data_IF_327613245575
#
_entry.id   IF_327613245575
#
_cell.length_a   1.000
_cell.length_b   1.000
_cell.length_c   1.000
_cell.angle_alpha   90.00
_cell.angle_beta   90.00
_cell.angle_gamma   90.00
#
_symmetry.space_group_name_H-M   'P 1'
#
loop_
_entity.id
_entity.type
_entity.pdbx_description
1 polymer ?
#
# COMPACT_ATOMS: atom_id res chain seq x y z
N UNK A 1 3.87 -25.69 5.68
CA UNK A 1 2.92 -24.35 5.65
C UNK A 1 4.28 -22.78 5.26
N UNK A 2 4.34 -22.33 4.27
CA UNK A 2 5.08 -21.24 4.36
C UNK A 2 4.45 -19.85 5.32
N UNK A 3 5.22 -19.56 6.42
CA UNK A 3 4.65 -18.37 7.12
C UNK A 3 5.19 -16.87 6.24
N UNK A 4 4.26 -16.28 6.53
CA UNK A 4 4.58 -14.75 5.72
C UNK A 4 5.86 -14.11 7.14
N UNK A 5 6.45 -13.68 5.80
CA UNK A 5 7.54 -12.46 6.23
C UNK A 5 7.25 -11.27 5.65
N UNK A 6 8.26 -10.31 6.35
CA UNK A 6 7.90 -9.03 6.24
C UNK A 6 7.74 -8.31 4.77
N UNK A 7 8.94 -9.13 4.33
CA UNK A 7 9.39 -9.24 2.83
C UNK A 7 8.19 -9.44 1.88
N UNK A 8 7.20 -10.91 1.58
CA UNK A 8 6.43 -11.13 1.18
C UNK A 8 5.14 -10.17 1.01
N UNK A 9 4.71 -9.46 2.28
CA UNK A 9 4.18 -8.45 2.35
C UNK A 9 4.20 -7.01 2.16
N UNK A 10 5.67 -6.93 1.89
CA UNK A 10 5.91 -5.28 1.40
C UNK A 10 5.52 -5.73 -0.56
N UNK A 11 6.19 -6.50 -0.38
CA UNK A 11 5.81 -7.09 -1.91
C UNK A 11 4.90 -7.05 -2.24
N UNK A 12 3.86 -7.97 -1.90
CA UNK A 12 2.56 -8.12 -2.09
C UNK A 12 1.37 -6.61 -1.90
N UNK A 13 1.91 -5.32 -1.17
CA UNK A 13 1.46 -4.26 -0.55
C UNK A 13 1.93 -3.78 -1.91
N UNK A 14 3.34 -3.97 -2.43
CA UNK A 14 3.58 -3.05 -3.94
C UNK A 14 3.21 -3.76 -5.05
N UNK A 15 2.80 -4.54 -5.11
CA UNK A 15 2.01 -5.65 -6.47
C UNK A 15 1.08 -5.01 -6.08
N UNK A 16 0.20 -4.89 -5.53
CA UNK A 16 -1.24 -4.67 -5.36
C UNK A 16 -1.18 -2.86 -5.98
N UNK A 17 -0.31 -2.28 -5.26
CA UNK A 17 0.06 -0.40 -5.90
C UNK A 17 0.30 -0.54 -8.03
N UNK A 18 1.02 -1.74 -8.09
CA UNK A 18 1.03 -1.64 -9.33
C UNK A 18 0.12 -2.31 -10.39
N UNK A 19 -0.82 -3.35 -9.77
CA UNK A 19 -1.73 -3.54 -10.07
C UNK A 19 -3.18 -2.61 -10.31
N UNK A 20 -3.09 -1.92 -9.03
CA UNK A 20 -4.38 -0.76 -9.47
C UNK A 20 -3.33 0.01 -10.26
N UNK A 21 -2.62 0.78 -10.53
CA UNK A 21 -2.20 1.63 -11.43
C UNK A 21 -2.47 1.26 -12.79
N UNK A 22 -2.39 -0.09 -13.26
CA UNK A 22 -2.72 -1.01 -14.31
C UNK A 22 -4.01 -0.93 -15.17
N UNK A 23 -4.90 -0.94 -13.55
CA UNK A 23 -6.43 -1.13 -13.86
C UNK A 23 -6.83 0.17 -14.90
N UNK A 24 -8.14 -0.16 -16.02
CA UNK A 24 -8.73 1.06 -16.46
C UNK A 24 -9.12 1.72 -15.37
N UNK A 25 -9.29 3.15 -15.78
CA UNK A 25 -9.98 3.70 -14.96
C UNK A 25 -11.22 3.22 -15.68
N UNK A 26 -12.16 2.90 -14.85
CA UNK A 26 -13.86 2.94 -14.69
C UNK A 26 -14.31 4.22 -14.50
N UNK A 27 -14.41 4.98 -15.79
CA UNK A 27 -15.49 5.85 -15.27
C UNK A 27 -17.23 5.73 -15.32
N UNK A 28 -17.04 5.67 -13.66
CA UNK A 28 -19.01 5.04 -13.51
C UNK A 28 -19.82 6.43 -14.56
N UNK A 29 -20.65 5.88 -15.68
CA UNK A 29 -21.50 6.59 -16.36
C UNK A 29 -22.16 7.63 -15.24
N UNK A 30 -22.31 8.61 -15.53
CA UNK A 30 -23.33 9.77 -14.85
C UNK A 30 -22.84 10.66 -13.51
N UNK A 31 -21.41 9.81 -12.95
CA UNK A 31 -20.94 10.33 -11.74
C UNK A 31 -20.03 11.50 -12.14
N UNK A 32 -19.86 11.62 -12.99
CA UNK A 32 -18.02 12.16 -13.68
C UNK A 32 -18.29 13.84 -14.28
N UNK A 33 -19.70 13.97 -14.18
CA UNK A 33 -19.47 15.74 -14.51
C UNK A 33 -19.53 16.39 -13.50
N UNK A 34 -19.14 15.58 -12.08
CA UNK A 34 -18.79 16.38 -10.88
C UNK A 34 -17.33 16.68 -10.65
N UNK A 35 -16.39 15.74 -11.19
CA UNK A 35 -15.26 15.90 -11.31
C UNK A 35 -14.20 17.43 -11.70
N UNK A 36 -13.89 18.16 -11.04
CA UNK A 36 -12.66 19.24 -11.77
C UNK A 36 -12.08 18.62 -12.69
N UNK A 37 -12.22 19.68 -13.90
CA UNK A 37 -11.00 19.52 -14.81
C UNK A 37 -9.94 19.42 -14.77
N UNK A 38 -8.94 19.96 -13.63
CA UNK A 38 -7.18 19.37 -13.39
C UNK A 38 -7.73 17.90 -13.37
N UNK A 39 -8.71 17.04 -12.86
CA UNK A 39 -8.83 15.50 -12.78
C UNK A 39 -8.02 14.79 -14.09
N UNK A 40 -9.14 15.92 -15.35
CA UNK A 40 -8.94 14.93 -16.41
C UNK A 40 -7.62 15.07 -17.00
N UNK A 41 -7.11 16.37 -17.02
CA UNK A 41 -6.02 17.13 -17.44
C UNK A 41 -4.65 15.67 -16.94
N UNK A 42 -4.57 15.87 -15.77
CA UNK A 42 -3.58 14.76 -14.69
C UNK A 42 -3.67 13.48 -15.29
N UNK A 43 -4.90 12.99 -15.67
CA UNK A 43 -5.24 11.66 -15.90
C UNK A 43 -4.70 11.82 -17.54
N UNK A 44 -4.71 12.70 -18.58
CA UNK A 44 -4.19 12.64 -19.58
C UNK A 44 -2.46 12.90 -19.58
N UNK A 45 -2.08 13.32 -18.86
CA UNK A 45 -0.86 13.09 -18.89
C UNK A 45 -0.13 11.94 -18.33
N UNK A 46 -0.84 11.83 -17.46
CA UNK A 46 -0.53 10.12 -16.88
C UNK A 46 -0.39 9.25 -18.14
N UNK A 47 -1.52 9.21 -18.97
CA UNK A 47 -1.94 8.42 -20.35
C UNK A 47 -0.83 8.57 -21.36
N UNK A 48 0.18 9.86 -20.99
CA UNK A 48 0.58 9.85 -22.41
C UNK A 48 2.16 9.68 -22.10
N UNK A 49 2.62 9.50 -20.62
CA UNK A 49 3.80 9.05 -20.59
C UNK A 49 3.76 7.82 -20.97
N UNK A 50 5.57 7.37 -21.99
CA UNK A 50 5.63 5.88 -22.55
C UNK A 50 5.28 5.07 -21.27
N UNK A 51 4.80 4.23 -21.21
CA UNK A 51 4.09 3.39 -20.42
C UNK A 51 4.86 2.03 -21.12
N UNK A 52 6.19 1.52 -20.35
CA UNK A 52 6.00 0.20 -21.23
C UNK A 52 5.46 -0.97 -21.00
N UNK A 53 4.97 -1.40 -21.87
CA UNK A 53 3.56 -1.85 -21.85
C UNK A 53 3.83 -3.32 -20.46
N UNK A 54 3.00 -2.83 -19.87
CA UNK A 54 2.02 -3.77 -18.87
C UNK A 54 1.32 -4.77 -19.23
N UNK A 55 1.76 -5.78 -19.15
CA UNK A 55 0.49 -6.75 -19.86
C UNK A 55 -0.39 -6.37 -18.61
N UNK A 56 -1.93 -6.70 -19.03
CA UNK A 56 -3.23 -6.59 -18.14
C UNK A 56 -2.78 -7.42 -16.91
N UNK A 57 -3.47 -6.93 -15.65
CA UNK A 57 -3.85 -7.80 -14.78
C UNK A 57 -4.11 -8.31 -14.65
N UNK A 58 -4.31 -10.16 -14.75
CA UNK A 58 -5.31 -11.29 -14.84
C UNK A 58 -6.34 -11.23 -13.45
N UNK A 59 -7.02 -11.75 -13.50
CA UNK A 59 -7.89 -12.45 -12.18
C UNK A 59 -7.40 -12.22 -10.95
N UNK A 60 -5.98 -13.03 -10.69
CA UNK A 60 -5.75 -13.89 -9.98
C UNK A 60 -4.74 -12.22 -9.23
N UNK A 61 -4.36 -11.84 -10.44
CA UNK A 61 -3.84 -10.60 -10.15
C UNK A 61 -4.45 -9.28 -9.16
N UNK A 62 -5.57 -9.39 -9.57
CA UNK A 62 -6.62 -8.39 -8.89
C UNK A 62 -7.02 -8.82 -7.59
N UNK A 63 -6.82 -10.01 -7.38
CA UNK A 63 -7.72 -10.76 -6.17
C UNK A 63 -6.98 -10.90 -5.21
N UNK A 64 -5.38 -10.53 -5.66
CA UNK A 64 -4.40 -10.51 -4.38
C UNK A 64 -4.14 -9.39 -3.96
N UNK A 65 -4.37 -8.43 -4.97
CA UNK A 65 -4.09 -7.20 -4.77
C UNK A 65 -5.00 -6.62 -4.29
N UNK A 66 -7.18 -6.87 -4.10
CA UNK A 66 -7.41 -7.00 -3.50
C UNK A 66 -7.26 -7.22 -1.95
N UNK A 67 -6.99 -8.33 -1.55
CA UNK A 67 -6.59 -8.80 -0.06
C UNK A 67 -5.15 -8.32 0.30
N UNK A 68 -4.25 -7.87 -0.37
CA UNK A 68 -3.37 -6.61 -0.02
C UNK A 68 -4.20 -5.57 0.52
N UNK A 69 -5.10 -4.60 -0.18
CA UNK A 69 -5.88 -3.57 0.54
C UNK A 69 -6.61 -3.91 1.34
N UNK A 70 -6.93 -4.95 1.97
CA UNK A 70 -7.97 -5.33 3.11
C UNK A 70 -7.12 -5.53 4.05
N UNK A 71 -5.76 -5.83 4.14
CA UNK A 71 -4.58 -5.83 5.40
C UNK A 71 -4.29 -4.54 5.78
N UNK A 72 -4.58 -3.48 5.10
CA UNK A 72 -4.36 -2.57 5.49
C UNK A 72 -5.35 -1.98 6.62
N UNK A 73 -6.56 -2.19 6.70
CA UNK A 73 -7.72 -1.89 7.43
C UNK A 73 -7.31 -2.22 8.91
N UNK A 74 -6.24 -3.79 9.03
CA UNK A 74 -5.53 -3.11 10.54
C UNK A 74 -4.92 -2.43 10.95
N UNK A 75 -4.48 -1.39 10.26
CA UNK A 75 -3.53 -0.49 10.82
C UNK A 75 -4.48 0.95 11.09
N UNK A 76 -3.59 1.36 11.80
CA UNK A 76 -4.45 3.06 11.92
C UNK A 76 -4.44 3.63 10.46
N UNK A 77 -5.06 4.72 10.26
CA UNK A 77 -5.53 5.49 8.79
C UNK A 77 -4.17 6.02 8.88
N UNK A 78 -3.41 6.35 9.66
CA UNK A 78 -2.17 7.53 9.02
C UNK A 78 -1.15 6.30 8.40
N UNK A 79 -0.76 4.91 9.20
CA UNK A 79 0.12 3.82 8.92
C UNK A 79 -0.31 3.49 7.81
N UNK A 80 -2.00 3.14 7.51
CA UNK A 80 -2.37 2.59 6.28
C UNK A 80 -2.01 3.41 4.83
N UNK A 81 -2.17 4.82 4.87
CA UNK A 81 -1.42 5.85 4.06
C UNK A 81 -0.31 5.38 4.14
N UNK A 82 0.53 5.74 5.04
CA UNK A 82 2.25 5.63 4.61
C UNK A 82 2.53 4.42 4.22
N UNK A 83 1.57 3.38 4.07
CA UNK A 83 2.28 1.79 4.05
C UNK A 83 1.74 2.09 2.11
N UNK A 84 0.70 2.59 1.91
CA UNK A 84 -0.03 2.53 0.38
C UNK A 84 1.35 3.69 0.07
N UNK A 85 1.47 4.99 0.58
CA UNK A 85 2.62 6.03 -0.37
C UNK A 85 3.56 4.90 -0.62
N UNK A 86 4.05 4.84 0.70
CA UNK A 86 5.69 3.97 0.06
C UNK A 86 5.22 2.89 -1.10
N UNK A 87 3.99 2.18 -1.38
CA UNK A 87 4.20 0.46 -2.29
C UNK A 87 3.91 1.61 -3.25
N UNK A 88 3.15 2.60 -4.04
CA UNK A 88 3.25 3.55 -4.87
C UNK A 88 5.06 4.35 -4.80
N UNK A 89 5.92 3.85 -4.85
CA UNK A 89 7.08 4.37 -4.54
C UNK A 89 7.37 5.44 -4.56
N UNK A 90 6.75 6.24 -4.00
CA UNK A 90 6.82 7.56 -3.59
C UNK A 90 7.79 7.78 -2.24
N UNK A 91 8.28 8.58 -2.77
CA UNK A 91 9.78 9.28 -1.94
C UNK A 91 9.64 9.72 -0.44
N UNK A 92 10.66 9.31 0.45
CA UNK A 92 10.14 9.34 1.96
C UNK A 92 10.18 10.99 1.95
N UNK A 93 11.00 11.96 1.45
CA UNK A 93 10.16 13.14 1.73
C UNK A 93 8.93 13.89 1.46
N UNK A 94 8.61 13.43 0.36
CA UNK A 94 7.12 13.77 -0.08
C UNK A 94 6.18 13.43 1.78
N UNK A 95 6.42 11.70 1.81
CA UNK A 95 5.52 11.31 2.29
C UNK A 95 5.63 11.78 4.12
N UNK A 96 7.27 12.02 4.35
CA UNK A 96 7.10 12.84 5.54
C UNK A 96 6.43 14.33 5.81
N UNK A 97 6.32 14.79 4.53
CA UNK A 97 5.76 16.15 4.98
C UNK A 97 4.14 16.18 4.88
N UNK A 98 3.70 15.11 3.90
CA UNK A 98 2.37 15.29 3.84
C UNK A 98 1.76 14.64 5.44
N UNK A 99 2.25 13.87 6.11
CA UNK A 99 1.92 13.21 7.19
C UNK A 99 2.71 13.77 8.68
N UNK A 100 3.40 14.72 7.80
CA UNK A 100 4.34 15.64 9.65
C UNK A 100 4.65 15.51 10.54
N UNK A 101 5.48 14.29 9.85
CA UNK A 101 6.57 13.13 10.70
C UNK A 101 8.24 13.04 10.26
N UNK A 102 8.99 13.16 11.26
CA UNK A 102 10.39 12.71 10.48
C UNK A 102 10.52 11.32 9.49
N UNK A 103 11.43 11.02 9.06
CA UNK A 103 12.16 10.00 8.45
C UNK A 103 12.27 8.92 9.00
N UNK A 104 12.89 9.14 10.63
CA UNK A 104 13.22 8.78 11.35
C UNK A 104 11.66 7.50 11.99
N UNK A 105 10.74 8.67 12.34
CA UNK A 105 9.36 8.19 12.57
C UNK A 105 8.44 7.86 11.63
N UNK A 106 9.05 7.68 10.27
CA UNK A 106 8.37 7.32 8.89
C UNK A 106 8.42 5.77 8.87
N UNK A 107 10.50 5.64 9.30
CA UNK A 107 10.24 4.52 8.79
C UNK A 107 10.22 3.19 9.75
N UNK A 108 10.16 3.72 11.30
CA UNK A 108 9.72 2.95 12.27
C UNK A 108 8.31 2.59 11.95
N UNK A 109 7.85 3.55 11.69
CA UNK A 109 5.83 3.27 11.78
C UNK A 109 5.73 2.49 10.26
N UNK A 110 6.59 2.45 9.19
CA UNK A 110 6.29 1.47 8.11
C UNK A 110 6.80 0.34 8.49
N UNK A 111 7.86 0.25 9.11
CA UNK A 111 8.22 -1.58 9.89
C UNK A 111 6.76 -1.57 10.65
N UNK A 112 6.53 -1.63 11.27
CA UNK A 112 5.36 -1.81 12.86
C UNK A 112 4.06 -2.21 11.60
N UNK A 113 3.69 -1.14 10.75
CA UNK A 113 2.86 -1.61 10.06
C UNK A 113 2.97 -3.06 9.18
N UNK A 114 3.87 -3.20 8.43
CA UNK A 114 4.19 -4.81 8.13
C UNK A 114 4.16 -5.43 8.89
N UNK A 115 4.90 -5.56 10.21
CA UNK A 115 5.15 -6.47 11.28
C UNK A 115 4.15 -6.92 11.51
N UNK A 116 2.58 -5.82 11.56
CA UNK A 116 1.32 -6.19 12.21
C UNK A 116 0.69 -6.74 11.28
N UNK A 117 0.72 -6.75 9.92
CA UNK A 117 0.25 -7.16 8.95
C UNK A 117 0.88 -8.92 8.86
N UNK A 118 2.39 -8.86 9.37
CA UNK A 118 2.69 -10.31 9.11
C UNK A 118 2.12 -11.34 10.29
N UNK A 119 2.35 -10.40 11.94
CA UNK A 119 1.61 -10.99 12.69
C UNK A 119 0.40 -11.94 12.55
N UNK A 120 -0.73 -10.94 11.55
CA UNK A 120 -1.92 -11.16 11.64
C UNK A 120 -2.22 -12.10 10.84
N UNK A 121 -1.59 -12.39 9.42
CA UNK A 121 -1.57 -13.22 8.49
C UNK A 121 -1.29 -14.81 9.29
N UNK A 122 0.08 -14.74 10.08
CA UNK A 122 0.47 -15.70 10.39
C UNK A 122 -0.70 -16.22 11.67
N UNK A 123 -1.67 -15.79 11.53
CA UNK A 123 -2.47 -16.48 13.04
C UNK A 123 -2.10 -15.77 14.45
N UNK A 124 -1.17 -14.85 15.06
CA UNK A 124 -0.90 -14.40 15.84
C UNK A 124 -1.10 -13.26 16.36
N UNK A 125 -1.63 -13.10 17.62
CA UNK A 125 -2.80 -11.65 18.08
C UNK A 125 -1.24 -10.75 18.13
N UNK A 126 -1.30 -9.30 17.72
CA UNK A 126 -0.16 -8.69 18.16
C UNK A 126 -0.42 -7.96 19.76
N UNK A 127 0.82 -7.80 20.24
CA UNK A 127 0.59 -7.77 22.10
C UNK A 127 0.22 -5.82 21.68
N UNK A 128 -0.43 -5.86 22.92
CA UNK A 128 -1.05 -4.45 22.60
C UNK A 128 -0.10 -4.11 23.66
N UNK A 129 1.06 -4.71 24.58
CA UNK A 129 1.71 -4.09 25.63
C UNK A 129 3.22 -3.71 25.31
N UNK A 130 3.67 -4.50 24.08
CA UNK A 130 4.96 -4.30 23.86
C UNK A 130 5.32 -3.50 23.22
N UNK A 131 6.59 -2.42 22.81
CA UNK A 131 7.21 -1.85 22.09
C UNK A 131 7.09 -1.94 20.44
N UNK A 132 6.86 -1.44 19.71
CA UNK A 132 7.17 -1.22 18.15
C UNK A 132 8.03 -2.07 18.02
N UNK A 133 9.34 -2.06 17.90
CA UNK A 133 10.65 -2.68 18.21
C UNK A 133 10.10 -4.36 18.11
N UNK A 134 9.37 -4.55 19.58
CA UNK A 134 9.34 -6.29 19.85
C UNK A 134 8.71 -6.70 18.95
N UNK A 135 7.38 -6.36 18.14
CA UNK A 135 6.92 -6.32 17.25
C UNK A 135 7.37 -6.84 16.00
N UNK A 136 7.97 -5.68 15.37
CA UNK A 136 8.69 -6.04 13.80
C UNK A 136 10.04 -7.00 14.29
N UNK A 137 10.63 -7.39 15.80
CA UNK A 137 11.68 -8.06 15.74
C UNK A 137 11.09 -9.57 15.76
N UNK A 138 9.98 -9.87 16.42
CA UNK A 138 9.19 -10.89 16.44
C UNK A 138 8.30 -11.57 15.05
N UNK A 139 8.45 -10.64 14.12
CA UNK A 139 7.30 -10.83 12.76
C UNK A 139 7.84 -12.22 12.23
N UNK A 140 9.28 -12.58 12.22
CA UNK A 140 9.63 -13.56 11.25
C UNK A 140 9.58 -14.67 11.69
N UNK A 141 8.83 -15.03 13.44
CA UNK A 141 8.64 -16.07 13.91
C UNK A 141 7.59 -16.83 14.08
#
# INVERSE_FOLDING_TARGET
MAEWTPTMVADRIESAADVFRALPEVKPQGYFNAWPEYFHSFADQVGQEPRTRRPKPGPRDITQAEDALLWLRWLDPADARLLWLRANRKPWKPICWELGISRATANRRWQYGIAVIVWRLNGRRVPQKRSMEFVVAHASH
#
